data_IF_810020257933
#
_entry.id   IF_810020257933
#
_cell.length_a   1.000
_cell.length_b   1.000
_cell.length_c   1.000
_cell.angle_alpha   90.00
_cell.angle_beta   90.00
_cell.angle_gamma   90.00
#
_symmetry.space_group_name_H-M   'P 1'
#
loop_
_entity.id
_entity.type
_entity.pdbx_description
1 polymer ?
#
# COMPACT_ATOMS: atom_id res chain seq x y z
N UNK A 1 -59.37 19.26 -6.03
CA UNK A 1 -59.53 19.09 -4.57
C UNK A 1 -58.83 18.05 -4.49
N UNK A 2 -57.95 17.99 -3.19
CA UNK A 2 -57.14 17.18 -2.13
C UNK A 2 -56.27 16.57 -3.26
N UNK A 3 -54.75 16.79 -2.36
CA UNK A 3 -54.03 16.56 -1.37
C UNK A 3 -53.58 15.10 -0.96
N UNK A 4 -52.49 14.97 -1.22
CA UNK A 4 -51.15 14.44 0.08
C UNK A 4 -51.89 13.13 0.71
N UNK A 5 -50.54 12.52 1.18
CA UNK A 5 -50.15 11.31 1.95
C UNK A 5 -49.84 10.27 1.12
N UNK A 6 -48.83 9.57 1.41
CA UNK A 6 -47.70 9.88 2.88
C UNK A 6 -47.67 7.99 3.59
N UNK A 7 -46.57 7.47 3.19
CA UNK A 7 -46.01 6.18 3.80
C UNK A 7 -44.60 6.30 3.70
N UNK A 8 -44.21 6.95 5.06
CA UNK A 8 -42.79 6.51 5.71
C UNK A 8 -41.93 5.15 5.26
N UNK A 9 -41.10 5.32 4.58
CA UNK A 9 -39.72 4.64 4.90
C UNK A 9 -39.58 4.97 6.07
N UNK A 10 -39.54 3.83 6.72
CA UNK A 10 -38.73 3.28 8.25
C UNK A 10 -37.47 3.61 8.19
N UNK A 11 -36.83 3.70 8.81
CA UNK A 11 -35.54 4.15 9.04
C UNK A 11 -34.59 3.19 8.75
N UNK A 12 -33.77 2.70 7.41
CA UNK A 12 -32.86 1.78 7.59
C UNK A 12 -31.57 2.35 8.41
N UNK A 13 -31.14 1.01 9.15
CA UNK A 13 -30.03 2.01 10.02
C UNK A 13 -28.64 2.52 8.85
N UNK A 14 -28.15 3.74 8.99
CA UNK A 14 -27.32 4.12 7.91
C UNK A 14 -26.29 3.07 7.52
N UNK A 15 -25.78 2.73 6.44
CA UNK A 15 -25.23 1.63 6.02
C UNK A 15 -24.23 3.42 5.50
N UNK A 16 -23.65 3.30 6.14
CA UNK A 16 -22.18 4.08 6.10
C UNK A 16 -21.44 3.72 4.64
N UNK A 17 -21.68 4.60 3.84
CA UNK A 17 -21.26 4.46 3.07
C UNK A 17 -19.45 3.98 2.82
N UNK A 18 -19.24 2.81 1.53
CA UNK A 18 -17.76 2.77 2.48
C UNK A 18 -16.93 3.88 1.74
N UNK A 19 -16.32 4.87 2.50
CA UNK A 19 -15.73 6.00 2.16
C UNK A 19 -14.68 5.93 0.49
N UNK A 20 -14.66 6.89 0.60
CA UNK A 20 -13.71 7.30 -0.97
C UNK A 20 -12.61 6.87 -1.01
N UNK A 21 -12.05 5.51 0.08
CA UNK A 21 -10.95 4.97 0.38
C UNK A 21 -10.81 3.73 0.77
N UNK A 22 -9.88 2.43 0.20
CA UNK A 22 -9.83 1.43 0.69
C UNK A 22 -8.61 1.39 0.36
N UNK A 23 -7.89 0.31 1.73
CA UNK A 23 -6.73 -0.39 1.86
C UNK A 23 -6.77 -0.94 0.01
N UNK A 24 -5.17 -1.18 -0.65
CA UNK A 24 -5.17 -1.52 -2.05
C UNK A 24 -3.44 -2.16 -0.69
N UNK A 25 -3.42 -3.74 -1.68
CA UNK A 25 -2.61 -4.57 -1.26
C UNK A 25 -1.57 -4.65 -2.54
N UNK A 26 -0.54 -4.99 -2.71
CA UNK A 26 0.34 -5.94 -3.77
C UNK A 26 1.41 -6.88 -3.60
N UNK A 27 1.86 -7.43 -4.07
CA UNK A 27 3.28 -7.92 -3.85
C UNK A 27 4.16 -7.53 -4.97
N UNK A 28 5.59 -6.41 -4.27
CA UNK A 28 6.32 -6.05 -5.28
C UNK A 28 7.68 -6.28 -4.64
N UNK A 29 8.49 -6.96 -5.71
CA UNK A 29 9.84 -6.92 -5.29
C UNK A 29 10.53 -5.81 -5.82
N UNK A 30 11.41 -5.30 -4.60
CA UNK A 30 12.38 -3.96 -4.43
C UNK A 30 13.49 -4.41 -4.36
N UNK A 31 14.73 -3.59 -5.06
CA UNK A 31 15.70 -3.86 -4.98
C UNK A 31 16.19 -2.85 -3.67
N UNK A 32 15.65 -1.90 -3.50
CA UNK A 32 16.07 -1.05 -2.01
C UNK A 32 15.47 -1.81 -0.73
N UNK A 33 16.61 -2.19 -0.23
CA UNK A 33 16.28 -2.62 0.95
C UNK A 33 17.53 -2.33 1.57
N UNK A 34 17.18 -2.43 2.71
CA UNK A 34 19.10 -1.81 4.06
C UNK A 34 19.39 -3.81 4.21
N UNK A 35 21.06 -4.17 3.91
CA UNK A 35 20.90 -5.03 4.22
C UNK A 35 20.23 -5.78 5.42
N UNK A 36 19.80 -4.93 6.90
CA UNK A 36 19.72 -5.25 7.71
C UNK A 36 18.00 -5.50 7.63
N UNK A 37 17.22 -5.13 6.86
CA UNK A 37 15.60 -5.40 6.38
C UNK A 37 15.69 -6.71 5.43
N UNK A 38 16.76 -7.25 4.81
CA UNK A 38 16.86 -7.70 4.03
C UNK A 38 17.18 -9.35 4.90
N UNK A 39 18.10 -9.33 5.72
CA UNK A 39 18.57 -9.98 7.19
C UNK A 39 16.96 -10.63 7.68
N UNK A 40 16.54 -9.83 7.90
CA UNK A 40 15.21 -9.94 8.92
C UNK A 40 14.11 -10.34 7.67
N UNK A 41 14.34 -10.56 6.50
CA UNK A 41 13.58 -10.89 5.84
C UNK A 41 13.38 -12.33 5.19
N UNK A 42 14.57 -12.86 5.57
CA UNK A 42 15.65 -14.37 5.84
C UNK A 42 16.45 -14.24 4.00
N UNK A 43 16.83 -12.93 3.96
CA UNK A 43 17.70 -12.92 2.64
C UNK A 43 16.48 -12.23 1.26
N UNK A 44 14.75 -12.32 1.49
CA UNK A 44 14.26 -12.31 0.54
C UNK A 44 14.01 -10.53 -0.17
N UNK A 45 14.00 -11.04 -1.22
CA UNK A 45 13.69 -9.16 -2.01
C UNK A 45 11.93 -9.29 -2.77
N UNK A 46 11.26 -10.37 -1.97
CA UNK A 46 9.67 -9.86 -2.44
C UNK A 46 9.33 -9.19 -1.20
N UNK A 47 8.52 -8.43 -1.30
CA UNK A 47 7.52 -7.44 -0.06
C UNK A 47 6.10 -7.95 -0.50
N UNK A 48 5.82 -9.05 0.62
CA UNK A 48 4.40 -9.35 0.26
C UNK A 48 2.96 -8.39 1.03
N UNK A 49 2.29 -8.38 0.48
CA UNK A 49 1.28 -7.15 1.16
C UNK A 49 1.53 -5.74 1.07
N UNK A 50 2.29 -5.53 0.60
CA UNK A 50 2.65 -3.73 0.02
C UNK A 50 1.50 -3.09 -0.05
N UNK A 51 1.59 -2.11 0.86
CA UNK A 51 0.37 -1.37 0.84
C UNK A 51 -0.03 0.08 0.09
N UNK A 52 -1.14 0.21 -1.26
CA UNK A 52 -1.69 1.44 -1.61
C UNK A 52 -3.07 1.68 -1.19
N UNK A 53 -3.09 2.97 -1.28
CA UNK A 53 -4.33 3.50 -1.43
C UNK A 53 -5.03 3.22 -2.04
N UNK A 54 -6.50 2.76 -2.84
CA UNK A 54 -7.04 2.78 -3.51
C UNK A 54 -8.35 4.46 -3.33
N UNK A 55 -8.35 4.79 -4.46
CA UNK A 55 -9.28 6.29 -3.92
C UNK A 55 -10.28 6.56 -5.11
N UNK A 56 -11.30 6.31 -4.86
CA UNK A 56 -12.65 7.03 -5.69
C UNK A 56 -12.65 8.26 -5.73
N UNK A 57 -12.18 8.45 -7.49
CA UNK A 57 -12.35 9.84 -8.03
C UNK A 57 -12.93 9.72 -8.91
N UNK A 58 -13.82 10.86 -9.39
CA UNK A 58 -14.43 11.29 -10.66
C UNK A 58 -14.55 9.89 -11.25
N UNK A 59 -15.30 9.33 -10.79
CA UNK A 59 -16.19 7.95 -10.80
C UNK A 59 -15.46 6.61 -11.01
N UNK A 60 -14.43 6.65 -10.71
CA UNK A 60 -12.95 5.48 -11.12
C UNK A 60 -12.34 5.73 -9.98
N UNK A 61 -11.80 4.28 -9.59
CA UNK A 61 -11.26 4.05 -8.88
C UNK A 61 -9.57 4.47 -9.04
N UNK A 62 -8.75 5.11 -8.27
CA UNK A 62 -7.30 5.40 -8.30
C UNK A 62 -6.27 4.87 -7.34
N UNK A 63 -5.43 3.98 -8.20
CA UNK A 63 -4.47 3.63 -6.52
C UNK A 63 -3.38 4.55 -6.41
N UNK A 64 -2.98 4.79 -5.33
CA UNK A 64 -2.00 5.81 -4.46
C UNK A 64 -1.08 5.40 -3.44
N UNK A 65 0.31 5.03 -4.25
CA UNK A 65 1.49 4.53 -2.99
C UNK A 65 1.87 5.73 -2.04
N UNK A 66 1.92 5.75 -0.90
CA UNK A 66 2.54 6.02 -0.10
C UNK A 66 4.15 6.84 -0.57
N UNK A 67 3.98 7.86 -1.29
CA UNK A 67 5.14 8.97 -1.82
C UNK A 67 6.19 8.68 -0.58
N UNK A 68 7.45 8.13 -1.17
CA UNK A 68 8.55 8.41 -0.38
C UNK A 68 9.08 10.16 -0.15
N UNK A 69 8.95 10.76 0.99
CA UNK A 69 9.37 12.11 1.39
C UNK A 69 10.32 12.61 0.16
N UNK A 70 10.34 13.76 -0.17
CA UNK A 70 11.16 14.18 -1.06
C UNK A 70 12.51 14.18 -1.09
N UNK A 71 12.95 14.16 0.01
CA UNK A 71 14.47 13.88 0.77
C UNK A 71 15.27 12.65 0.84
N UNK A 72 14.38 11.84 0.48
CA UNK A 72 14.54 10.35 0.21
C UNK A 72 14.93 9.96 -0.97
N UNK A 73 13.47 10.41 -1.82
CA UNK A 73 13.67 10.40 -3.04
C UNK A 73 14.66 10.87 -3.32
N UNK A 74 15.18 12.11 -3.11
CA UNK A 74 16.38 12.52 -3.65
C UNK A 74 17.73 12.14 -3.37
N UNK A 75 17.94 11.32 -2.02
CA UNK A 75 19.14 10.45 -1.91
C UNK A 75 19.13 9.16 -2.76
N UNK A 76 17.95 9.03 -2.82
CA UNK A 76 17.93 7.22 -4.28
C UNK A 76 17.95 7.89 -5.48
N UNK A 77 18.10 8.93 -5.66
CA UNK A 77 18.30 9.86 -7.10
C UNK A 77 16.96 9.42 -8.41
N UNK A 78 15.44 8.97 -7.40
CA UNK A 78 13.77 8.86 -7.76
C UNK A 78 13.32 10.46 -7.76
N UNK A 79 12.48 10.35 -9.06
CA UNK A 79 11.50 11.75 -8.62
C UNK A 79 10.60 10.91 -7.39
N UNK A 80 10.07 12.12 -7.06
CA UNK A 80 8.66 11.52 -6.29
C UNK A 80 7.81 11.36 -7.04
N UNK A 81 6.47 10.75 -6.59
CA UNK A 81 5.90 10.09 -7.32
C UNK A 81 4.20 11.41 -7.53
N UNK A 82 4.31 12.39 -7.86
CA UNK A 82 2.78 13.27 -8.30
C UNK A 82 1.95 12.23 -8.49
N UNK A 83 0.77 13.06 -7.28
CA UNK A 83 -0.80 12.71 -7.61
C UNK A 83 -1.45 13.68 -7.85
N UNK A 84 -2.11 13.40 -8.86
CA UNK A 84 -2.64 15.05 -9.76
C UNK A 84 -4.37 14.29 -9.77
N UNK A 85 -4.65 13.11 -9.13
CA UNK A 85 -6.24 12.70 -8.76
C UNK A 85 -6.88 11.99 -10.50
N UNK A 86 -5.91 12.30 -11.30
CA UNK A 86 -6.12 11.84 -12.80
C UNK A 86 -6.10 10.39 -13.11
N UNK A 87 -4.71 10.06 -12.58
CA UNK A 87 -4.53 8.38 -12.65
C UNK A 87 -4.08 8.14 -11.71
N UNK A 88 -3.19 6.85 -11.73
CA UNK A 88 -2.31 6.10 -10.46
C UNK A 88 -0.86 6.38 -10.44
N UNK A 89 -0.89 6.79 -8.90
CA UNK A 89 0.43 7.07 -8.72
C UNK A 89 1.16 5.48 -7.90
N UNK A 90 1.58 4.83 -8.97
CA UNK A 90 2.16 3.48 -8.25
C UNK A 90 3.88 4.20 -8.18
N UNK A 91 4.60 3.44 -7.90
CA UNK A 91 5.87 3.53 -7.61
C UNK A 91 6.75 3.35 -9.15
N UNK A 92 7.69 3.96 -9.20
CA UNK A 92 8.49 3.64 -10.38
C UNK A 92 8.92 2.56 -10.56
N UNK A 93 8.98 1.58 -12.07
CA UNK A 93 9.81 0.22 -12.06
C UNK A 93 10.93 0.77 -12.56
N UNK A 94 11.48 1.61 -12.81
CA UNK A 94 12.71 1.98 -13.02
C UNK A 94 13.62 3.42 -12.32
N UNK A 95 15.04 3.47 -11.89
CA UNK A 95 15.94 4.14 -11.66
C UNK A 95 15.89 5.32 -12.08
N UNK A 96 16.80 5.97 -11.66
CA UNK A 96 17.21 7.64 -12.50
C UNK A 96 18.24 7.26 -14.05
N UNK A 97 19.01 6.26 -13.66
CA UNK A 97 19.56 5.64 -14.55
C UNK A 97 19.16 4.15 -15.88
N UNK A 98 17.86 4.49 -15.84
CA UNK A 98 16.99 3.10 -15.99
C UNK A 98 17.37 1.60 -15.95
N UNK A 99 17.79 1.30 -14.36
CA UNK A 99 18.13 0.12 -14.35
C UNK A 99 16.67 -0.46 -13.38
N UNK A 100 15.81 -1.72 -13.72
CA UNK A 100 14.91 -2.38 -13.12
C UNK A 100 14.66 -1.76 -11.16
N UNK A 101 13.86 -1.12 -10.82
CA UNK A 101 13.87 -0.84 -9.89
C UNK A 101 13.01 -1.60 -8.45
N UNK A 102 11.82 -1.79 -9.50
CA UNK A 102 10.70 -2.34 -8.92
C UNK A 102 9.74 -2.92 -9.55
N UNK A 103 8.90 -4.24 -9.47
CA UNK A 103 7.89 -4.66 -10.28
C UNK A 103 6.85 -5.34 -9.08
N UNK A 104 5.78 -5.36 -9.28
CA UNK A 104 4.64 -5.76 -8.87
C UNK A 104 4.22 -7.25 -9.86
N UNK A 105 4.66 -8.02 -8.90
CA UNK A 105 4.30 -9.11 -8.82
C UNK A 105 2.68 -10.02 -9.34
N UNK A 106 2.35 -9.34 -7.72
CA UNK A 106 0.51 -9.71 -7.95
C UNK A 106 -0.08 -8.84 -7.15
N UNK A 107 -1.06 -8.90 -7.77
CA UNK A 107 -2.09 -7.65 -7.12
C UNK A 107 -2.93 -8.58 -6.02
N UNK A 108 -3.02 -8.02 -4.80
CA UNK A 108 -4.49 -8.75 -4.18
C UNK A 108 -5.54 -8.12 -3.51
N UNK A 109 -5.67 -6.99 -4.27
CA UNK A 109 -6.93 -6.39 -4.48
C UNK A 109 -7.46 -4.92 -3.54
N UNK A 110 -8.17 -5.04 -3.15
CA UNK A 110 -8.81 -4.18 -1.92
C UNK A 110 -9.91 -4.34 -0.89
N UNK A 111 -9.33 -3.96 0.40
CA UNK A 111 -9.90 -4.18 1.53
C UNK A 111 -10.47 -3.46 1.84
N UNK A 112 -11.65 -3.11 2.69
CA UNK A 112 -12.39 -2.00 3.75
C UNK A 112 -11.96 -1.80 4.81
N UNK A 113 -11.04 -2.96 5.55
CA UNK A 113 -10.61 -3.31 6.80
C UNK A 113 -8.91 -4.22 6.13
N UNK A 114 -8.05 -3.93 7.35
CA UNK A 114 -6.57 -4.60 7.28
C UNK A 114 -7.09 -5.77 7.71
N UNK A 115 -6.92 -7.15 6.47
CA UNK A 115 -6.72 -8.61 6.57
C UNK A 115 -5.72 -8.73 7.08
N UNK A 116 -5.95 -8.44 8.60
CA UNK A 116 -4.83 -9.00 9.81
C UNK A 116 -3.74 -10.49 9.62
N UNK A 117 -4.70 -11.21 9.75
CA UNK A 117 -4.89 -12.71 9.58
C UNK A 117 -4.07 -13.19 8.52
N UNK A 118 -4.88 -12.78 7.16
CA UNK A 118 -3.99 -13.22 6.47
C UNK A 118 -2.74 -12.56 5.78
N UNK A 119 -2.20 -11.78 6.23
CA UNK A 119 -1.12 -10.92 6.25
C UNK A 119 -0.15 -11.48 7.26
N UNK A 120 -0.61 -11.70 8.18
CA UNK A 120 0.40 -12.59 8.98
C UNK A 120 0.57 -14.06 9.43
N UNK A 121 -0.45 -14.33 8.05
CA UNK A 121 -0.03 -15.66 7.66
C UNK A 121 0.41 -15.80 6.55
N UNK A 122 0.18 -15.14 5.76
CA UNK A 122 1.54 -14.42 4.81
C UNK A 122 3.02 -14.76 4.83
N UNK A 123 2.99 -13.79 6.21
CA UNK A 123 4.58 -13.02 6.43
C UNK A 123 5.55 -14.26 7.04
N UNK A 124 4.84 -15.28 7.86
CA UNK A 124 5.53 -16.63 8.41
C UNK A 124 5.54 -17.48 7.43
N UNK A 125 4.77 -17.74 6.64
CA UNK A 125 5.07 -18.11 4.91
C UNK A 125 6.23 -17.97 4.31
N UNK A 126 6.47 -16.69 4.19
CA UNK A 126 7.77 -16.00 3.06
C UNK A 126 8.97 -15.68 3.73
N UNK A 127 8.53 -15.24 4.92
CA UNK A 127 9.68 -14.56 6.00
C UNK A 127 10.21 -15.45 7.14
N UNK A 128 9.94 -16.16 7.25
CA UNK A 128 9.98 -17.33 8.77
C UNK A 128 9.48 -16.72 10.03
N UNK A 129 9.20 -17.12 11.27
CA UNK A 129 9.16 -17.03 12.26
C UNK A 129 10.19 -15.71 13.21
N UNK A 130 11.35 -15.83 12.26
CA UNK A 130 12.12 -15.05 12.96
C UNK A 130 12.09 -13.41 12.51
N UNK A 131 11.16 -13.52 11.42
CA UNK A 131 10.59 -11.93 11.51
C UNK A 131 10.12 -11.48 12.56
N UNK A 132 9.28 -12.33 13.54
CA UNK A 132 8.60 -11.88 14.04
C UNK A 132 9.57 -11.90 15.99
N UNK A 133 10.73 -12.55 15.73
CA UNK A 133 11.70 -12.05 17.10
C UNK A 133 11.76 -10.66 17.73
N UNK A 134 12.06 -10.05 18.41
CA UNK A 134 12.36 -9.06 19.02
C UNK A 134 13.89 -8.85 18.71
N UNK A 135 14.26 -7.59 18.24
CA UNK A 135 15.67 -7.35 17.71
C UNK A 135 15.68 -5.68 18.20
N UNK A 136 17.36 -5.71 18.91
CA UNK A 136 17.33 -4.41 18.92
C UNK A 136 17.68 -3.40 17.91
N UNK A 137 17.30 -1.93 18.26
CA UNK A 137 16.97 -0.59 17.73
C UNK A 137 19.24 -0.62 17.43
N UNK A 138 18.79 -0.12 16.20
CA UNK A 138 20.27 -0.10 15.86
C UNK A 138 20.50 0.32 14.42
N UNK A 139 21.72 1.06 13.94
CA UNK A 139 21.53 2.24 12.88
C UNK A 139 21.21 1.21 11.58
N UNK A 140 20.68 2.11 10.61
CA UNK A 140 20.60 1.63 8.93
C UNK A 140 20.57 2.70 8.18
N UNK A 141 21.08 3.25 6.79
CA UNK A 141 21.10 3.78 6.02
C UNK A 141 20.38 5.09 6.21
N UNK A 142 18.84 4.55 6.84
CA UNK A 142 17.52 5.53 7.08
C UNK A 142 17.76 6.03 8.67
N UNK A 143 18.38 6.03 9.17
CA UNK A 143 18.39 6.73 10.64
C UNK A 143 19.26 7.70 10.74
N UNK A 144 20.12 8.11 10.06
CA UNK A 144 21.19 9.24 9.78
C UNK A 144 20.73 10.00 8.97
#
# INVERSE_FOLDING_TARGET
MRAQGGAAHRGRPCRRDPGPARLGFADVRNHLNTPRLRDRMGGADLFVWHGYTALWLDGAWRKATPAFNAELCARFGVEPIAFDGTGDALMHAYDGAGARYMSYEHDRGTFHDLPLDDVLTTFREHYGEEMFAAHEPGEDAFTR
#
